data_IF_936385406737
#
_entry.id   IF_936385406737
#
_cell.length_a   1.000
_cell.length_b   1.000
_cell.length_c   1.000
_cell.angle_alpha   90.00
_cell.angle_beta   90.00
_cell.angle_gamma   90.00
#
_symmetry.space_group_name_H-M   'P 1'
#
loop_
_entity.id
_entity.type
_entity.pdbx_description
1 polymer ?
#
# COMPACT_ATOMS: atom_id res chain seq x y z
N UNK A 1 25.97 -39.02 -21.05
CA UNK A 1 26.97 -37.97 -22.08
C UNK A 1 26.38 -36.55 -21.56
N UNK A 2 27.32 -35.79 -20.74
CA UNK A 2 27.13 -34.93 -20.27
C UNK A 2 27.13 -33.71 -20.99
N UNK A 3 26.76 -32.54 -20.87
CA UNK A 3 27.13 -31.66 -21.27
C UNK A 3 26.42 -30.37 -20.37
N UNK A 4 27.82 -29.69 -19.92
CA UNK A 4 27.51 -28.83 -18.98
C UNK A 4 27.37 -27.35 -19.76
N UNK A 5 26.93 -27.08 -19.81
CA UNK A 5 26.72 -25.13 -20.50
C UNK A 5 27.06 -23.82 -19.49
N UNK A 6 28.20 -23.74 -18.87
CA UNK A 6 28.77 -22.54 -18.03
C UNK A 6 28.54 -21.39 -18.56
N UNK A 7 27.28 -20.71 -18.07
CA UNK A 7 27.04 -18.89 -18.05
C UNK A 7 28.37 -18.48 -18.00
N UNK A 8 28.79 -17.36 -18.91
CA UNK A 8 29.83 -16.80 -18.61
C UNK A 8 29.24 -15.35 -18.55
N UNK A 9 29.35 -15.21 -16.58
CA UNK A 9 29.42 -13.53 -16.21
C UNK A 9 30.02 -12.98 -16.83
N UNK A 10 29.30 -12.02 -17.98
CA UNK A 10 30.35 -10.76 -18.21
C UNK A 10 30.07 -9.71 -17.94
N UNK A 11 31.23 -9.04 -16.92
CA UNK A 11 31.84 -8.18 -16.27
C UNK A 11 31.96 -6.99 -16.50
N UNK A 12 30.75 -5.65 -16.36
CA UNK A 12 30.50 -4.83 -17.30
C UNK A 12 31.40 -3.69 -15.84
N UNK A 13 32.57 -3.06 -16.45
CA UNK A 13 33.75 -2.42 -16.06
C UNK A 13 32.71 -0.86 -15.68
N UNK A 14 32.38 -0.68 -14.37
CA UNK A 14 32.44 0.62 -13.92
C UNK A 14 33.84 1.17 -13.30
N UNK A 15 34.08 2.04 -14.22
CA UNK A 15 35.48 3.37 -14.02
C UNK A 15 34.90 4.00 -12.98
N UNK A 16 35.36 3.81 -11.88
CA UNK A 16 35.68 5.81 -10.98
C UNK A 16 34.53 5.76 -10.27
N UNK A 17 34.48 5.35 -8.73
CA UNK A 17 34.20 6.22 -7.42
C UNK A 17 35.04 5.37 -6.08
N UNK A 18 35.72 6.71 -5.74
CA UNK A 18 36.45 6.91 -4.98
C UNK A 18 36.29 6.35 -3.37
N UNK A 19 36.80 5.18 -3.20
CA UNK A 19 37.62 4.81 -1.79
C UNK A 19 36.96 5.42 -0.50
N UNK A 20 36.13 5.26 0.51
CA UNK A 20 35.70 6.61 1.75
C UNK A 20 35.86 4.90 3.15
N UNK A 21 36.72 5.25 3.67
CA UNK A 21 37.23 3.94 4.60
C UNK A 21 36.01 3.49 5.64
N UNK A 22 36.23 2.19 6.05
CA UNK A 22 36.02 1.42 6.96
C UNK A 22 36.62 2.13 8.36
N UNK A 23 36.27 2.45 9.57
CA UNK A 23 36.56 2.58 10.66
C UNK A 23 35.15 2.69 11.78
N UNK A 24 34.78 2.08 12.60
CA UNK A 24 35.09 1.20 13.45
C UNK A 24 33.94 0.31 13.79
N UNK A 25 34.12 -1.06 14.55
CA UNK A 25 34.09 -2.24 15.37
C UNK A 25 33.99 -1.93 16.66
N UNK A 26 32.71 -1.94 17.46
CA UNK A 26 33.45 -2.28 18.56
C UNK A 26 33.74 -1.77 20.46
N UNK A 27 32.45 -1.61 21.27
CA UNK A 27 32.71 -2.01 22.57
C UNK A 27 31.29 -2.36 22.85
N UNK A 28 31.64 -4.15 23.63
CA UNK A 28 30.49 -4.34 24.38
C UNK A 28 30.48 -3.64 25.86
N UNK A 29 29.36 -4.62 26.64
CA UNK A 29 30.06 -4.84 28.18
C UNK A 29 29.39 -3.62 28.97
N UNK A 30 27.83 -3.94 29.70
CA UNK A 30 27.72 -5.07 30.79
C UNK A 30 26.51 -5.68 30.81
N UNK A 31 26.11 -6.59 30.85
CA UNK A 31 24.61 -7.36 31.88
C UNK A 31 24.56 -6.89 33.96
N UNK A 32 23.51 -6.71 34.24
CA UNK A 32 23.62 -6.88 35.78
C UNK A 32 21.51 -7.29 35.93
N UNK A 33 22.27 -8.21 36.46
CA UNK A 33 20.52 -9.55 36.99
C UNK A 33 20.21 -8.17 38.09
N UNK A 34 18.50 -8.77 38.10
CA UNK A 34 17.69 -8.07 38.70
C UNK A 34 17.04 -8.59 40.08
N UNK A 35 17.09 -7.65 41.51
CA UNK A 35 16.65 -8.04 42.47
C UNK A 35 15.26 -7.50 43.13
N UNK A 36 15.16 -7.89 43.93
CA UNK A 36 13.49 -8.26 44.01
C UNK A 36 12.84 -6.80 44.90
N UNK A 37 11.72 -6.49 45.55
CA UNK A 37 10.51 -5.86 46.29
C UNK A 37 10.08 -4.73 46.15
N UNK A 38 8.98 -4.83 45.97
CA UNK A 38 7.77 -5.48 46.90
C UNK A 38 6.71 -4.44 47.08
N UNK A 39 5.60 -3.71 47.16
CA UNK A 39 4.30 -3.61 47.73
C UNK A 39 3.37 -2.60 46.93
N UNK A 40 2.21 -3.35 46.45
CA UNK A 40 0.83 -2.69 47.04
C UNK A 40 0.70 -1.23 46.12
N UNK A 41 -0.70 -1.79 44.80
CA UNK A 41 -1.81 -0.76 45.09
C UNK A 41 -1.75 0.53 44.03
N UNK A 42 -2.48 0.02 42.95
CA UNK A 42 -3.89 1.59 42.85
C UNK A 42 -4.08 1.44 41.63
N UNK A 43 -5.35 1.34 41.32
CA UNK A 43 -5.93 1.07 40.24
C UNK A 43 -6.64 2.20 39.22
N UNK A 44 -7.00 1.38 37.73
CA UNK A 44 -7.90 2.04 36.65
C UNK A 44 -7.50 3.02 36.88
N UNK A 45 -7.12 3.65 35.02
CA UNK A 45 -7.84 4.47 34.63
C UNK A 45 -7.78 4.36 32.87
N UNK A 46 -8.45 4.23 31.85
CA UNK A 46 -8.47 4.04 30.90
C UNK A 46 -8.58 5.09 30.01
N UNK A 47 -7.56 5.78 29.41
CA UNK A 47 -8.03 7.07 28.65
C UNK A 47 -8.49 6.73 26.98
N UNK A 48 -9.76 6.84 26.87
CA UNK A 48 -10.45 7.12 25.22
C UNK A 48 -10.69 8.67 25.37
N UNK A 49 -10.23 8.99 24.47
CA UNK A 49 -10.59 10.96 23.88
C UNK A 49 -11.24 10.89 22.97
N UNK A 50 -12.85 10.78 23.25
CA UNK A 50 -13.69 10.82 21.74
C UNK A 50 -12.89 12.44 21.54
N UNK A 51 -13.70 12.82 20.53
CA UNK A 51 -13.49 14.05 19.54
C UNK A 51 -14.64 14.58 19.38
N UNK A 52 -15.24 15.59 19.70
CA UNK A 52 -17.02 16.17 19.80
C UNK A 52 -16.45 17.05 18.28
N UNK A 53 -17.43 16.77 17.47
CA UNK A 53 -17.87 18.06 16.39
C UNK A 53 -19.29 18.63 16.68
N UNK A 54 -19.08 20.04 16.45
CA UNK A 54 -19.96 20.87 17.07
C UNK A 54 -21.02 21.26 15.92
N UNK A 55 -21.86 21.06 15.51
CA UNK A 55 -22.93 21.13 14.82
C UNK A 55 -24.38 22.64 15.18
N UNK A 56 -23.65 23.93 14.86
CA UNK A 56 -24.90 25.18 15.48
C UNK A 56 -25.74 24.98 14.53
N UNK A 57 -27.11 24.79 15.19
CA UNK A 57 -28.70 24.99 14.48
C UNK A 57 -28.78 26.56 14.49
N UNK A 58 -29.67 27.24 13.74
CA UNK A 58 -30.31 27.80 13.71
C UNK A 58 -31.58 28.37 14.79
N UNK A 59 -32.57 29.33 15.17
CA UNK A 59 -33.29 29.02 15.12
C UNK A 59 -34.56 30.60 14.92
N UNK A 60 -35.50 30.50 14.40
CA UNK A 60 -36.57 31.31 14.12
C UNK A 60 -38.15 31.58 15.17
N UNK A 61 -37.74 32.41 15.93
CA UNK A 61 -39.38 32.58 16.49
C UNK A 61 -39.85 33.89 15.95
N UNK A 62 -40.91 34.17 15.38
CA UNK A 62 -42.07 35.20 14.93
C UNK A 62 -42.41 36.11 16.56
N UNK A 63 -42.65 37.58 16.17
CA UNK A 63 -44.28 38.10 16.45
C UNK A 63 -44.25 39.35 15.60
N UNK A 64 -45.64 39.80 15.48
CA UNK A 64 -46.20 40.80 14.39
C UNK A 64 -46.11 42.09 15.18
N UNK A 65 -46.16 43.49 14.87
CA UNK A 65 -46.91 44.51 15.71
C UNK A 65 -46.08 45.66 14.30
N UNK A 66 -47.30 46.34 13.83
CA UNK A 66 -47.83 47.38 13.44
C UNK A 66 -46.74 48.47 13.04
N UNK A 67 -47.18 49.57 11.64
CA UNK A 67 -47.00 50.46 10.66
C UNK A 67 -46.55 51.83 12.57
N UNK A 68 -45.73 52.67 11.48
CA UNK A 68 -46.57 54.08 11.32
C UNK A 68 -45.04 54.67 11.63
N UNK A 69 -44.81 55.59 10.81
CA UNK A 69 -43.85 56.90 10.02
C UNK A 69 -43.57 58.34 10.84
N UNK A 70 -42.43 58.59 10.34
CA UNK A 70 -42.27 60.04 10.50
C UNK A 70 -41.03 60.28 11.68
N UNK A 71 -39.54 60.74 11.06
CA UNK A 71 -39.39 62.26 10.76
C UNK A 71 -38.51 62.97 12.30
N UNK A 72 -37.61 63.18 12.16
CA UNK A 72 -36.60 64.20 12.98
C UNK A 72 -35.07 63.31 13.36
N UNK A 73 -34.06 64.16 12.12
CA UNK A 73 -33.58 65.15 12.00
C UNK A 73 -32.86 65.65 13.36
N UNK A 74 -31.39 65.97 13.63
CA UNK A 74 -30.96 66.95 14.03
C UNK A 74 -29.18 66.75 14.58
N UNK A 75 -28.26 66.98 14.06
CA UNK A 75 -27.25 67.83 14.61
C UNK A 75 -26.26 66.67 15.81
N UNK A 76 -25.08 66.83 15.68
CA UNK A 76 -23.66 67.48 14.82
C UNK A 76 -22.45 66.61 15.01
N UNK A 77 -21.61 66.56 14.01
CA UNK A 77 -20.67 67.17 13.51
C UNK A 77 -19.08 67.11 14.53
N UNK A 78 -17.56 67.06 13.54
CA UNK A 78 -16.42 67.00 14.24
C UNK A 78 -16.28 65.60 14.62
N UNK A 79 -14.79 65.27 14.36
CA UNK A 79 -13.93 66.13 13.95
C UNK A 79 -12.76 65.28 13.01
N UNK A 80 -12.51 65.80 11.64
CA UNK A 80 -11.17 65.33 10.94
C UNK A 80 -10.24 64.89 11.59
N UNK A 81 -9.62 63.85 11.50
CA UNK A 81 -7.91 63.69 11.92
C UNK A 81 -7.53 62.74 10.96
N UNK A 82 -6.96 63.40 9.62
CA UNK A 82 -6.00 62.51 8.49
C UNK A 82 -4.89 62.02 9.59
N UNK A 83 -4.63 60.46 9.38
CA UNK A 83 -3.15 59.98 9.63
C UNK A 83 -3.04 59.59 8.18
N UNK A 84 -2.42 60.16 7.88
CA UNK A 84 -1.39 59.53 6.30
C UNK A 84 -0.34 58.86 7.09
N UNK A 85 -0.71 57.10 6.57
CA UNK A 85 -0.28 55.92 6.94
C UNK A 85 0.14 55.81 5.43
N UNK A 86 1.55 56.27 5.41
CA UNK A 86 2.62 56.47 4.67
C UNK A 86 2.69 54.52 4.05
N UNK A 87 2.10 54.22 2.80
CA UNK A 87 2.15 53.18 1.73
C UNK A 87 3.69 53.15 1.49
N UNK A 88 4.39 52.39 2.42
CA UNK A 88 5.50 51.82 1.68
C UNK A 88 5.03 50.84 0.50
N UNK A 89 5.22 51.32 -0.50
CA UNK A 89 5.46 49.77 -1.61
C UNK A 89 6.47 49.03 -0.89
N UNK A 90 5.30 47.45 -0.24
CA UNK A 90 6.51 46.93 0.00
C UNK A 90 6.20 46.11 -1.99
N UNK A 91 7.05 46.67 -2.08
CA UNK A 91 7.42 45.54 -3.45
C UNK A 91 7.70 43.99 -3.31
N UNK A 92 6.20 43.80 -3.50
CA UNK A 92 6.42 41.96 -4.20
C UNK A 92 7.12 41.83 -4.47
N UNK A 93 8.34 41.09 -4.15
CA UNK A 93 9.73 40.50 -4.67
C UNK A 93 8.87 39.56 -5.51
N UNK A 94 8.41 39.62 -6.83
CA UNK A 94 7.53 39.11 -7.97
C UNK A 94 9.17 37.91 -7.94
N UNK A 95 9.10 36.85 -7.54
CA UNK A 95 9.62 35.55 -7.64
C UNK A 95 10.03 35.80 -9.48
N UNK A 96 11.06 36.09 -10.20
CA UNK A 96 11.16 36.72 -11.29
C UNK A 96 11.57 35.01 -11.76
N UNK A 97 11.33 34.83 -12.56
CA UNK A 97 11.39 33.67 -14.00
C UNK A 97 12.00 32.46 -13.26
N UNK A 98 10.28 31.55 -13.09
CA UNK A 98 10.08 29.99 -13.25
C UNK A 98 10.23 29.94 -14.57
N UNK A 99 9.43 31.10 -15.65
CA UNK A 99 8.63 31.19 -16.54
C UNK A 99 9.52 30.34 -18.03
N UNK A 100 10.45 30.29 -18.47
CA UNK A 100 11.09 30.19 -19.60
C UNK A 100 10.93 28.34 -19.71
N UNK A 101 10.03 27.13 -19.84
CA UNK A 101 10.43 25.86 -21.12
C UNK A 101 11.62 26.20 -21.41
N UNK A 102 12.62 25.14 -20.84
CA UNK A 102 14.19 25.25 -21.29
C UNK A 102 14.27 24.98 -22.70
N UNK A 103 14.65 25.62 -24.33
CA UNK A 103 14.60 25.03 -25.43
C UNK A 103 14.70 23.98 -25.74
N UNK A 104 15.26 22.91 -24.80
CA UNK A 104 15.59 21.38 -25.17
C UNK A 104 14.12 20.72 -25.39
N UNK A 105 13.71 20.93 -24.08
CA UNK A 105 11.89 20.54 -23.96
C UNK A 105 11.19 21.00 -25.02
N UNK A 106 11.28 22.47 -25.53
CA UNK A 106 10.09 22.73 -26.65
C UNK A 106 10.79 22.19 -27.66
N UNK A 107 12.30 21.40 -28.01
CA UNK A 107 12.00 20.96 -29.17
C UNK A 107 12.53 19.60 -29.53
N UNK A 108 12.07 19.05 -28.30
CA UNK A 108 12.25 17.71 -28.23
C UNK A 108 10.40 16.84 -28.24
N UNK A 109 9.47 18.10 -27.90
CA UNK A 109 7.99 17.72 -27.49
C UNK A 109 8.08 18.04 -29.58
N UNK A 110 8.05 19.07 -29.80
CA UNK A 110 8.34 19.22 -31.49
C UNK A 110 8.48 18.33 -31.83
N UNK A 111 9.38 17.63 -31.92
CA UNK A 111 10.07 16.31 -32.56
C UNK A 111 9.62 15.39 -32.10
N UNK A 112 8.78 14.99 -30.97
CA UNK A 112 7.69 13.95 -31.21
C UNK A 112 6.35 14.58 -31.92
N UNK A 113 5.92 15.84 -31.78
CA UNK A 113 4.39 16.44 -32.82
C UNK A 113 3.55 16.51 -31.46
N UNK A 114 3.95 16.76 -30.45
CA UNK A 114 3.38 16.82 -28.79
C UNK A 114 3.76 18.43 -28.83
N UNK A 115 2.24 18.99 -27.80
CA UNK A 115 2.17 19.83 -28.02
C UNK A 115 3.11 20.25 -26.31
N UNK A 116 2.81 22.01 -26.32
CA UNK A 116 3.96 22.50 -25.23
C UNK A 116 3.13 21.52 -23.68
N UNK A 117 1.69 22.39 -23.51
CA UNK A 117 0.91 21.25 -22.73
C UNK A 117 0.60 19.98 -22.57
N UNK A 118 0.83 19.08 -23.49
CA UNK A 118 1.09 17.56 -23.53
C UNK A 118 2.16 16.98 -21.90
N UNK A 119 2.73 18.31 -21.97
CA UNK A 119 3.78 18.02 -20.39
C UNK A 119 3.25 18.57 -19.36
N UNK A 120 3.45 18.41 -18.42
CA UNK A 120 3.32 19.22 -17.26
C UNK A 120 4.23 18.86 -16.03
N UNK A 121 5.44 19.58 -15.80
CA UNK A 121 6.59 19.37 -14.55
C UNK A 121 6.78 20.39 -13.79
N UNK A 122 7.36 20.47 -12.99
CA UNK A 122 8.29 21.67 -11.79
C UNK A 122 9.41 20.69 -11.54
N UNK A 123 10.81 21.76 -11.33
CA UNK A 123 12.00 21.29 -11.01
C UNK A 123 12.45 22.34 -9.87
N UNK A 124 12.59 21.51 -8.98
CA UNK A 124 12.86 22.19 -7.90
C UNK A 124 14.20 21.64 -7.38
N UNK A 125 15.32 23.18 -7.04
CA UNK A 125 16.34 23.02 -6.17
C UNK A 125 16.18 22.36 -4.53
N UNK A 126 17.16 21.49 -4.32
CA UNK A 126 17.23 20.32 -3.10
C UNK A 126 16.96 21.53 -1.88
N UNK A 127 15.72 21.85 -0.97
CA UNK A 127 15.98 22.28 -0.14
C UNK A 127 16.07 24.62 -0.47
N UNK A 128 15.79 24.19 -2.25
CA UNK A 128 15.32 25.77 -2.30
C UNK A 128 14.24 26.27 -1.70
N UNK A 129 14.18 27.76 -2.51
CA UNK A 129 12.76 28.28 -2.25
C UNK A 129 11.53 28.55 -3.19
N UNK A 130 12.60 28.52 -4.11
CA UNK A 130 11.58 28.64 -5.62
C UNK A 130 11.57 27.93 -6.47
N UNK A 131 11.04 27.21 -7.77
CA UNK A 131 11.57 26.60 -8.68
C UNK A 131 11.95 27.07 -9.46
N UNK A 132 12.85 26.32 -10.62
CA UNK A 132 13.72 26.46 -11.38
C UNK A 132 13.03 26.44 -12.65
N UNK A 133 12.32 25.82 -13.01
CA UNK A 133 11.13 25.77 -14.26
C UNK A 133 10.11 24.92 -13.51
N UNK A 134 8.87 25.31 -14.47
CA UNK A 134 7.96 25.05 -14.36
C UNK A 134 6.96 24.56 -15.78
N UNK A 135 6.56 24.08 -15.71
CA UNK A 135 5.36 24.14 -17.00
C UNK A 135 3.64 23.09 -16.40
N UNK A 136 2.67 24.06 -16.44
CA UNK A 136 1.56 23.33 -16.44
C UNK A 136 1.67 22.73 -14.83
N UNK A 137 2.44 23.24 -13.96
CA UNK A 137 2.70 22.33 -12.30
C UNK A 137 1.74 22.06 -11.89
N UNK A 138 0.57 23.33 -11.67
CA UNK A 138 -0.68 23.41 -11.04
C UNK A 138 -1.71 22.13 -11.71
N UNK A 139 -1.54 21.67 -12.98
CA UNK A 139 -2.53 21.05 -13.42
C UNK A 139 -2.51 19.66 -12.88
N UNK A 140 -3.96 19.38 -12.57
CA UNK A 140 -4.13 18.22 -12.22
C UNK A 140 -3.91 17.05 -13.02
N UNK A 141 -3.20 15.88 -13.12
CA UNK A 141 -2.58 15.03 -13.99
C UNK A 141 -2.94 13.59 -13.19
N UNK A 142 -2.86 12.41 -14.38
CA UNK A 142 -2.79 10.91 -13.71
C UNK A 142 -1.03 10.94 -13.44
N UNK A 143 -1.13 10.85 -12.11
CA UNK A 143 0.09 10.58 -11.43
C UNK A 143 0.69 9.29 -11.70
N UNK A 144 -0.21 8.33 -11.66
CA UNK A 144 0.26 6.89 -12.35
C UNK A 144 0.67 6.43 -10.95
N UNK A 145 1.66 5.47 -11.16
CA UNK A 145 3.09 4.92 -10.10
C UNK A 145 3.67 6.07 -8.88
N UNK A 146 3.61 7.45 -9.59
CA UNK A 146 4.31 8.62 -8.85
C UNK A 146 3.23 8.77 -7.53
N UNK A 147 2.49 8.25 -7.45
CA UNK A 147 1.22 8.30 -6.51
C UNK A 147 1.82 7.82 -4.99
N UNK A 148 2.63 6.94 -5.54
CA UNK A 148 3.25 5.99 -4.22
C UNK A 148 4.22 6.65 -3.43
N UNK A 149 4.70 7.90 -3.92
CA UNK A 149 5.63 9.32 -3.09
C UNK A 149 4.47 9.76 -2.16
N UNK A 150 3.74 10.01 -2.16
CA UNK A 150 2.38 10.83 -1.49
C UNK A 150 1.71 9.55 -0.18
N UNK A 151 1.92 8.34 -0.95
CA UNK A 151 1.47 7.18 -0.08
C UNK A 151 2.38 6.80 1.02
N UNK A 152 3.50 6.81 0.81
CA UNK A 152 4.90 6.60 1.16
C UNK A 152 5.21 7.58 2.27
N UNK A 153 5.28 8.96 2.01
CA UNK A 153 5.02 10.25 2.78
C UNK A 153 4.16 10.03 4.23
N UNK A 154 2.56 9.30 3.73
CA UNK A 154 1.85 9.57 4.80
C UNK A 154 2.28 8.37 5.43
N UNK A 155 2.40 7.25 5.07
CA UNK A 155 2.52 5.98 6.13
C UNK A 155 3.65 6.29 6.99
N UNK A 156 4.94 7.11 6.51
CA UNK A 156 6.30 7.40 7.29
C UNK A 156 5.74 8.62 8.23
N UNK A 157 4.59 9.21 8.02
CA UNK A 157 4.39 10.25 8.91
C UNK A 157 3.72 9.46 10.31
N UNK A 158 2.28 8.62 9.56
CA UNK A 158 1.46 7.84 10.36
C UNK A 158 2.18 7.07 11.24
N UNK A 159 2.76 5.97 10.57
CA UNK A 159 3.32 4.81 11.08
C UNK A 159 4.68 4.29 11.77
N UNK A 160 5.48 6.03 11.50
CA UNK A 160 6.89 6.15 11.23
C UNK A 160 8.20 5.33 10.21
N UNK A 161 9.54 5.26 10.23
CA UNK A 161 10.55 4.44 9.53
C UNK A 161 10.35 2.80 10.45
N UNK A 162 10.37 2.88 11.91
CA UNK A 162 10.38 1.79 12.76
C UNK A 162 9.36 0.87 12.74
N UNK A 163 7.96 1.22 12.27
CA UNK A 163 7.06 0.53 12.08
C UNK A 163 7.36 -0.93 12.12
N UNK A 164 6.25 -1.59 12.59
CA UNK A 164 6.69 -3.34 12.57
C UNK A 164 4.72 -3.73 12.69
N UNK A 165 4.67 -4.57 11.32
CA UNK A 165 3.09 -5.47 11.14
C UNK A 165 3.34 -6.31 12.24
N UNK A 166 1.80 -6.66 12.71
CA UNK A 166 1.96 -7.54 14.12
C UNK A 166 0.69 -8.98 13.84
N UNK A 167 1.30 -9.78 13.22
CA UNK A 167 0.55 -10.76 12.94
C UNK A 167 0.28 -12.07 13.91
N UNK A 168 -1.04 -12.31 15.26
CA UNK A 168 -0.60 -12.81 16.11
C UNK A 168 -1.97 -14.27 16.31
N UNK A 169 -1.67 -14.88 17.23
CA UNK A 169 -2.69 -16.14 17.72
C UNK A 169 -2.90 -15.83 18.85
N UNK A 170 -4.54 -16.39 18.76
CA UNK A 170 -5.10 -15.80 20.56
C UNK A 170 -5.54 -16.87 20.63
N UNK A 171 -5.72 -18.38 21.66
CA UNK A 171 -6.48 -19.16 22.35
C UNK A 171 -8.50 -18.32 22.72
N UNK A 172 -9.13 -19.32 22.83
CA UNK A 172 -10.45 -18.92 24.17
C UNK A 172 -9.75 -19.53 25.22
N UNK A 173 -9.07 -20.20 25.66
CA UNK A 173 -8.53 -20.85 26.74
C UNK A 173 -7.52 -21.20 26.41
N UNK A 174 -6.31 -21.14 27.86
CA UNK A 174 -4.87 -21.60 28.30
C UNK A 174 -4.65 -23.06 27.75
N UNK A 175 -3.12 -23.35 27.29
CA UNK A 175 -3.50 -24.84 27.18
C UNK A 175 -3.38 -25.34 28.27
N UNK A 176 -4.08 -26.78 28.14
CA UNK A 176 -3.74 -27.76 28.97
C UNK A 176 -3.69 -29.22 28.29
N UNK A 177 -3.15 -29.88 28.95
CA UNK A 177 -2.80 -31.43 28.12
C UNK A 177 -2.18 -31.33 27.13
N UNK A 178 -1.59 -30.43 27.03
CA UNK A 178 -1.34 -30.44 25.37
C UNK A 178 -2.38 -29.92 24.28
N UNK A 179 -3.37 -29.79 24.71
CA UNK A 179 -4.41 -28.85 23.96
C UNK A 179 -4.84 -27.64 23.90
N UNK A 180 -5.28 -27.22 22.71
CA UNK A 180 -6.16 -25.87 23.04
C UNK A 180 -7.26 -26.16 23.42
N UNK A 181 -8.30 -25.45 24.55
CA UNK A 181 -9.78 -25.85 24.55
C UNK A 181 -10.30 -25.31 23.66
N UNK A 182 -10.97 -24.86 22.60
CA UNK A 182 -11.86 -24.14 22.23
C UNK A 182 -10.98 -23.70 20.38
N UNK A 183 -11.48 -21.82 20.20
CA UNK A 183 -10.96 -21.80 19.13
C UNK A 183 -9.64 -21.47 18.71
N UNK A 184 -8.82 -21.40 17.88
CA UNK A 184 -7.62 -20.47 17.73
C UNK A 184 -7.84 -19.41 16.89
N UNK A 185 -7.31 -18.49 17.21
CA UNK A 185 -7.61 -16.91 15.85
C UNK A 185 -6.41 -16.91 15.56
N UNK A 186 -6.53 -17.29 14.06
CA UNK A 186 -5.25 -15.90 13.90
C UNK A 186 -5.38 -14.42 13.08
N UNK A 187 -5.20 -13.76 13.43
CA UNK A 187 -5.54 -12.23 13.83
C UNK A 187 -4.54 -11.74 12.75
N UNK A 188 -4.87 -10.95 11.90
CA UNK A 188 -4.13 -10.46 10.71
C UNK A 188 -3.83 -9.15 11.31
N UNK A 189 -2.27 -8.62 10.89
CA UNK A 189 -2.01 -7.50 10.97
C UNK A 189 -1.69 -6.40 10.11
N UNK A 190 -2.07 -6.71 9.02
CA UNK A 190 -1.62 -5.93 7.90
C UNK A 190 -0.98 -6.54 7.18
N UNK A 191 0.43 -7.13 7.18
CA UNK A 191 1.20 -7.03 7.07
C UNK A 191 1.80 -7.85 5.53
N UNK A 192 2.49 -6.77 4.79
CA UNK A 192 2.12 -6.92 2.95
C UNK A 192 3.38 -8.43 2.87
N UNK A 193 3.91 -8.39 3.46
CA UNK A 193 5.27 -9.67 3.43
C UNK A 193 5.11 -10.98 4.32
N UNK A 194 3.82 -11.35 4.86
CA UNK A 194 3.29 -12.31 5.56
C UNK A 194 3.56 -14.08 4.41
N UNK A 195 4.67 -14.88 5.58
CA UNK A 195 5.24 -15.83 4.16
C UNK A 195 4.43 -17.18 4.77
N UNK A 196 4.45 -17.85 3.95
CA UNK A 196 3.80 -19.41 4.51
C UNK A 196 5.07 -20.11 5.20
N UNK A 197 6.50 -19.80 5.28
CA UNK A 197 7.67 -19.82 6.33
C UNK A 197 7.15 -19.06 7.67
N UNK A 198 7.03 -18.01 7.87
CA UNK A 198 6.69 -17.11 8.74
C UNK A 198 5.51 -18.11 9.35
N UNK A 199 4.17 -18.05 8.83
CA UNK A 199 3.43 -19.08 9.60
C UNK A 199 3.56 -20.37 9.65
N UNK A 200 4.43 -20.99 8.94
CA UNK A 200 5.19 -22.20 9.99
C UNK A 200 5.88 -22.08 10.56
N UNK A 201 6.76 -21.04 10.92
CA UNK A 201 7.54 -20.40 12.19
C UNK A 201 6.40 -20.04 13.41
N UNK A 202 5.49 -20.00 13.07
CA UNK A 202 4.38 -19.19 14.42
C UNK A 202 3.82 -20.61 14.76
N UNK A 203 3.48 -21.78 13.63
CA UNK A 203 2.59 -23.31 14.13
C UNK A 203 4.11 -23.85 14.99
N UNK A 204 5.33 -23.57 14.69
CA UNK A 204 6.70 -24.61 15.37
C UNK A 204 6.02 -23.96 16.70
N UNK A 205 6.39 -22.71 17.29
CA UNK A 205 6.68 -22.09 17.99
C UNK A 205 5.23 -22.63 19.41
N UNK A 206 4.07 -22.60 18.50
CA UNK A 206 3.00 -23.29 19.27
C UNK A 206 3.21 -24.65 19.57
N UNK A 207 3.68 -25.41 18.84
CA UNK A 207 4.02 -27.11 18.98
C UNK A 207 5.59 -26.87 19.79
N UNK A 208 6.12 -26.15 20.05
CA UNK A 208 7.21 -25.99 20.82
C UNK A 208 6.96 -25.86 22.28
N UNK A 209 5.81 -24.89 22.48
CA UNK A 209 5.47 -24.15 23.61
C UNK A 209 4.31 -26.01 24.10
N UNK A 210 4.27 -26.90 23.81
CA UNK A 210 3.63 -27.86 24.05
C UNK A 210 2.44 -28.81 23.42
N UNK A 211 1.62 -27.23 22.62
CA UNK A 211 0.65 -27.48 21.97
C UNK A 211 0.55 -28.46 21.19
N UNK A 212 -0.29 -29.75 21.03
CA UNK A 212 -0.14 -30.82 19.65
C UNK A 212 -1.52 -30.85 18.94
N UNK A 213 -2.75 -30.12 19.78
CA UNK A 213 -3.97 -30.52 18.83
C UNK A 213 -4.76 -29.02 19.97
N UNK A 214 -5.68 -28.46 19.10
CA UNK A 214 -6.93 -27.74 18.71
C UNK A 214 -7.68 -28.36 19.12
N UNK A 215 -8.59 -28.33 19.98
CA UNK A 215 -10.03 -29.18 20.32
C UNK A 215 -11.33 -27.84 19.90
N UNK A 216 -11.26 -27.17 18.80
CA UNK A 216 -11.84 -26.02 18.06
C UNK A 216 -11.35 -25.87 16.66
N UNK A 217 -12.01 -24.84 15.95
CA UNK A 217 -12.12 -24.38 15.28
C UNK A 217 -10.53 -23.49 14.86
N UNK A 218 -10.11 -23.64 13.45
CA UNK A 218 -9.06 -22.87 13.47
C UNK A 218 -9.67 -21.19 13.05
N UNK A 219 -10.17 -19.96 13.32
CA UNK A 219 -10.46 -18.64 13.07
C UNK A 219 -9.75 -17.95 12.04
N UNK A 220 -9.71 -17.25 11.01
CA UNK A 220 -9.26 -16.64 10.48
C UNK A 220 -9.76 -15.34 10.76
N UNK A 221 -8.46 -14.23 11.26
CA UNK A 221 -9.27 -13.02 11.91
C UNK A 221 -8.59 -12.25 10.89
N UNK A 222 -10.16 -11.09 10.20
CA UNK A 222 -8.89 -10.49 9.16
C UNK A 222 -10.14 -9.15 9.34
N UNK A 223 -10.44 -9.13 10.46
CA UNK A 223 -11.16 -7.60 10.96
C UNK A 223 -10.65 -6.17 11.29
N UNK A 224 -9.19 -6.18 11.19
CA UNK A 224 -8.25 -4.83 11.16
C UNK A 224 -8.67 -4.03 10.17
N UNK A 225 -9.27 -4.69 8.93
CA UNK A 225 -9.21 -4.32 7.73
C UNK A 225 -10.86 -4.11 7.37
N UNK A 226 -12.00 -3.25 7.14
CA UNK A 226 -13.05 -3.35 6.70
C UNK A 226 -13.70 -2.82 5.51
N UNK A 227 -14.15 -3.50 5.05
CA UNK A 227 -14.90 -4.80 5.37
C UNK A 227 -13.63 -6.05 5.40
N UNK A 228 -14.10 -7.11 6.16
CA UNK A 228 -12.82 -8.05 6.29
C UNK A 228 -12.61 -8.79 5.54
N UNK A 229 -13.70 -8.87 4.20
CA UNK A 229 -13.15 -9.19 3.10
C UNK A 229 -13.61 -8.29 1.88
N UNK A 230 -12.46 -7.01 1.65
CA UNK A 230 -12.84 -6.05 0.60
C UNK A 230 -12.49 -6.47 -0.55
N UNK A 231 -12.46 -8.46 -0.97
CA UNK A 231 -12.47 -8.63 -2.14
C UNK A 231 -14.11 -9.26 -2.47
N UNK A 232 -14.98 -9.33 -1.76
CA UNK A 232 -16.01 -9.84 -2.38
C UNK A 232 -16.61 -8.50 -2.41
N UNK A 233 -17.36 -8.48 -3.91
CA UNK A 233 -18.12 -7.47 -4.23
C UNK A 233 -17.05 -6.71 -5.12
N UNK A 234 -15.55 -6.81 -4.81
CA UNK A 234 -14.91 -5.59 -5.40
C UNK A 234 -15.14 -5.38 -7.17
N UNK A 235 -15.01 -4.45 -7.37
CA UNK A 235 -15.30 -4.17 -9.05
C UNK A 235 -13.79 -4.60 -9.83
N UNK A 236 -13.61 -4.79 -10.47
CA UNK A 236 -12.27 -5.02 -11.60
C UNK A 236 -11.67 -3.73 -11.47
N UNK A 237 -10.94 -3.78 -11.64
CA UNK A 237 -9.74 -2.36 -11.27
C UNK A 237 -9.70 -1.72 -12.91
N UNK A 238 -9.03 -2.68 -13.62
CA UNK A 238 -9.34 -2.46 -15.34
C UNK A 238 -9.67 -3.84 -15.79
N UNK A 239 -9.02 -4.03 -16.71
CA UNK A 239 -9.58 -5.10 -18.06
C UNK A 239 -8.24 -6.55 -17.74
N UNK A 240 -7.73 -6.23 -16.43
CA UNK A 240 -6.80 -7.47 -16.05
C UNK A 240 -6.85 -7.93 -14.72
N UNK A 241 -8.29 -8.40 -14.07
CA UNK A 241 -8.74 -8.67 -12.62
C UNK A 241 -7.36 -9.53 -12.00
N UNK A 242 -6.69 -10.66 -13.08
CA UNK A 242 -5.62 -11.71 -12.22
C UNK A 242 -4.50 -11.08 -12.46
N UNK A 243 -3.92 -9.88 -12.72
CA UNK A 243 -2.77 -9.53 -12.81
C UNK A 243 -2.56 -9.46 -11.50
N UNK A 244 -1.08 -9.52 -11.09
CA UNK A 244 -0.58 -9.33 -10.11
C UNK A 244 -0.60 -7.96 -9.01
N UNK A 245 -0.33 -7.27 -9.97
CA UNK A 245 -0.66 -5.83 -9.26
C UNK A 245 -2.27 -5.17 -8.94
N UNK A 246 -2.76 -6.04 -9.51
CA UNK A 246 -4.62 -6.03 -8.82
C UNK A 246 -5.12 -6.98 -8.11
N UNK A 247 -3.86 -7.18 -7.07
CA UNK A 247 -4.55 -8.31 -5.83
C UNK A 247 -5.27 -6.79 -4.66
N UNK A 248 -6.23 -7.62 -3.98
CA UNK A 248 -6.88 -6.71 -3.11
C UNK A 248 -6.37 -6.70 -2.40
N UNK A 249 -5.83 -5.63 -1.41
CA UNK A 249 -5.05 -5.57 0.15
C UNK A 249 -6.02 -6.16 1.43
N UNK A 250 -5.54 -7.46 2.10
CA UNK A 250 -6.37 -7.64 2.88
C UNK A 250 -5.14 -7.57 4.74
N UNK A 251 -5.84 -7.93 5.52
CA UNK A 251 -5.28 -7.89 6.89
C UNK A 251 -4.56 -8.92 6.97
N UNK A 252 -4.98 -10.32 6.49
CA UNK A 252 -4.20 -11.89 6.36
C UNK A 252 -3.59 -11.82 5.06
N UNK A 253 -2.42 -11.27 4.08
CA UNK A 253 -2.10 -11.13 2.88
C UNK A 253 -1.04 -12.34 2.99
N UNK A 254 -1.58 -13.84 2.72
CA UNK A 254 -0.75 -14.42 2.71
C UNK A 254 0.35 -14.70 1.64
N UNK A 255 1.47 -14.45 1.36
CA UNK A 255 2.09 -14.36 -0.15
C UNK A 255 1.40 -13.95 -1.23
N UNK A 256 1.60 -12.86 -0.61
CA UNK A 256 1.23 -11.84 -1.89
C UNK A 256 -0.51 -12.37 -2.42
N UNK A 257 -1.23 -12.85 -1.91
CA UNK A 257 -2.41 -13.60 -1.90
C UNK A 257 -2.35 -14.39 -3.79
N UNK A 258 -1.73 -14.50 -3.84
CA UNK A 258 -1.08 -15.15 -5.22
C UNK A 258 -0.81 -16.62 -5.56
N UNK A 259 -1.17 -17.46 -5.92
CA UNK A 259 -0.63 -19.08 -6.11
C UNK A 259 -0.10 -19.18 -7.43
N UNK A 260 0.99 -18.92 -8.02
CA UNK A 260 1.84 -19.34 -8.78
C UNK A 260 1.42 -20.56 -9.82
N UNK A 261 1.20 -20.43 -10.97
CA UNK A 261 0.90 -21.57 -11.99
C UNK A 261 2.50 -21.93 -12.60
N UNK A 262 3.09 -22.93 -12.08
CA UNK A 262 4.55 -23.48 -12.62
C UNK A 262 3.77 -24.23 -14.02
N UNK A 263 3.97 -23.74 -15.33
CA UNK A 263 3.79 -24.18 -16.69
C UNK A 263 5.18 -25.22 -17.22
N UNK A 264 5.12 -26.71 -17.42
CA UNK A 264 6.32 -27.44 -17.99
C UNK A 264 5.57 -28.24 -19.42
N UNK A 265 6.21 -28.38 -20.56
CA UNK A 265 5.58 -28.79 -22.03
C UNK A 265 6.78 -29.65 -22.60
N UNK A 266 6.17 -30.70 -22.60
CA UNK A 266 7.54 -31.78 -23.69
C UNK A 266 6.33 -32.33 -24.84
N UNK A 267 7.13 -33.55 -25.26
CA UNK A 267 6.31 -34.10 -26.59
C UNK A 267 5.32 -34.51 -26.56
N UNK A 268 4.71 -34.72 -25.37
CA UNK A 268 3.39 -35.53 -24.84
C UNK A 268 2.29 -34.24 -24.67
N UNK A 269 2.48 -32.93 -24.37
CA UNK A 269 1.73 -31.94 -24.07
C UNK A 269 2.37 -30.84 -22.70
N UNK A 270 1.48 -30.35 -22.49
CA UNK A 270 2.02 -29.16 -20.79
C UNK A 270 1.33 -30.17 -19.62
N UNK A 271 1.94 -29.69 -18.83
CA UNK A 271 1.97 -30.05 -17.43
C UNK A 271 1.43 -28.58 -16.75
N UNK A 272 0.87 -28.46 -15.47
CA UNK A 272 0.53 -27.59 -15.00
C UNK A 272 0.53 -27.93 -13.10
N UNK A 273 1.37 -26.72 -12.38
CA UNK A 273 1.74 -27.43 -11.16
C UNK A 273 1.47 -25.73 -10.50
N UNK A 274 0.45 -26.06 -9.32
CA UNK A 274 0.50 -24.84 -8.11
C UNK A 274 1.52 -24.58 -7.37
N UNK A 275 2.04 -23.54 -6.81
CA UNK A 275 2.91 -22.96 -5.51
C UNK A 275 1.89 -22.35 -4.97
N UNK A 276 1.85 -22.67 -3.63
CA UNK A 276 2.11 -23.64 -2.65
C UNK A 276 0.71 -25.11 -3.95
N UNK A 277 0.63 -26.20 -3.16
CA UNK A 277 -0.18 -27.24 -3.71
C UNK A 277 -1.63 -27.06 -2.69
N UNK A 278 -2.57 -26.31 -3.31
CA UNK A 278 -4.21 -26.20 -2.35
C UNK A 278 -4.54 -27.24 -2.04
N UNK A 279 -4.81 -27.74 -1.08
CA UNK A 279 -5.84 -28.66 -0.90
C UNK A 279 -7.45 -28.69 -0.82
N UNK A 280 -8.34 -29.70 -1.47
CA UNK A 280 -9.39 -29.88 -2.03
C UNK A 280 -9.40 -28.81 -3.43
N UNK A 281 -8.14 -28.22 -3.89
CA UNK A 281 -8.09 -27.98 -5.22
C UNK A 281 -7.54 -28.43 -6.49
N UNK A 282 -8.02 -28.79 -7.35
CA UNK A 282 -7.92 -29.40 -8.58
C UNK A 282 -7.65 -28.68 -9.93
N UNK A 283 -6.43 -28.91 -10.87
CA UNK A 283 -6.18 -28.04 -11.91
C UNK A 283 -6.80 -28.74 -12.96
N UNK A 284 -7.81 -28.38 -13.72
CA UNK A 284 -8.14 -29.13 -14.86
C UNK A 284 -7.25 -28.60 -16.18
N UNK A 285 -6.28 -29.07 -16.47
CA UNK A 285 -5.39 -29.07 -17.70
C UNK A 285 -6.22 -29.16 -18.96
N UNK A 286 -6.51 -27.66 -19.63
CA UNK A 286 -7.06 -27.62 -21.19
C UNK A 286 -6.53 -26.93 -22.01
N UNK A 287 -4.64 -27.12 -21.48
CA UNK A 287 -3.83 -26.29 -22.96
C UNK A 287 -3.18 -27.41 -23.28
N UNK A 288 -2.99 -27.04 -24.62
CA UNK A 288 -2.15 -27.51 -25.82
C UNK A 288 -1.22 -26.85 -26.54
N UNK A 289 -0.37 -27.83 -26.83
CA UNK A 289 1.04 -27.05 -27.53
C UNK A 289 0.56 -26.72 -29.03
N UNK A 290 1.25 -25.45 -29.17
CA UNK A 290 0.87 -24.86 -30.82
C UNK A 290 2.76 -24.18 -31.17
N UNK A 291 2.66 -24.43 -32.13
CA UNK A 291 3.68 -23.84 -33.50
C UNK A 291 4.16 -22.70 -33.24
N UNK A 292 3.53 -21.58 -32.44
CA UNK A 292 3.60 -20.02 -32.23
C UNK A 292 4.71 -19.33 -31.59
N UNK A 293 5.45 -18.04 -31.80
CA UNK A 293 6.64 -18.03 -31.30
C UNK A 293 5.81 -17.46 -29.56
N UNK A 294 7.05 -17.98 -28.81
CA UNK A 294 6.62 -17.98 -27.50
C UNK A 294 6.70 -16.65 -27.19
N UNK A 295 7.17 -15.49 -27.99
CA UNK A 295 6.76 -14.01 -27.85
C UNK A 295 4.97 -13.79 -27.74
N UNK A 296 4.51 -14.31 -29.07
CA UNK A 296 3.15 -13.93 -28.94
C UNK A 296 1.99 -15.12 -28.20
N UNK A 297 2.27 -14.96 -26.66
CA UNK A 297 1.40 -16.02 -26.06
C UNK A 297 0.64 -15.31 -25.57
N UNK A 298 0.43 -14.11 -25.22
CA UNK A 298 -0.69 -13.28 -24.68
C UNK A 298 -1.64 -13.72 -25.58
N UNK A 299 -1.71 -13.06 -26.93
CA UNK A 299 -2.76 -13.42 -27.84
C UNK A 299 -3.68 -14.23 -27.93
N UNK A 300 -3.59 -15.39 -27.42
CA UNK A 300 -4.47 -15.97 -26.50
C UNK A 300 -4.69 -16.51 -25.44
N UNK A 301 -4.27 -15.91 -24.45
CA UNK A 301 -4.43 -16.44 -23.11
C UNK A 301 -5.88 -15.90 -23.01
N UNK A 302 -6.70 -16.97 -21.97
CA UNK A 302 -7.61 -16.52 -21.26
C UNK A 302 -7.67 -17.15 -19.98
N UNK A 303 -8.09 -15.86 -18.98
CA UNK A 303 -8.41 -16.43 -17.69
C UNK A 303 -8.70 -17.44 -17.36
N UNK A 304 -7.85 -18.18 -16.32
CA UNK A 304 -8.45 -19.63 -15.70
C UNK A 304 -9.80 -19.16 -14.98
N UNK A 305 -10.80 -20.08 -15.40
CA UNK A 305 -12.29 -20.09 -15.11
C UNK A 305 -12.39 -20.84 -13.35
N UNK A 306 -12.76 -20.38 -12.34
CA UNK A 306 -13.11 -21.29 -11.27
C UNK A 306 -14.70 -22.09 -11.13
N UNK A 307 -14.65 -23.30 -10.76
CA UNK A 307 -16.11 -24.07 -10.81
C UNK A 307 -15.67 -24.48 -9.45
N UNK A 308 -16.70 -24.01 -8.19
CA UNK A 308 -16.54 -24.85 -7.20
C UNK A 308 -17.34 -25.78 -7.36
N UNK A 309 -17.13 -26.99 -7.03
CA UNK A 309 -17.50 -28.51 -6.68
C UNK A 309 -17.65 -28.74 -5.43
N UNK A 310 -18.82 -29.33 -4.48
CA UNK A 310 -18.45 -29.83 -3.37
C UNK A 310 -18.04 -31.48 -3.91
N UNK A 311 -17.06 -32.04 -3.06
CA UNK A 311 -15.87 -31.33 -1.77
C UNK A 311 -14.98 -31.18 -2.52
N UNK A 312 -14.63 -30.36 -3.69
CA UNK A 312 -13.14 -29.94 -4.77
C UNK A 312 -13.60 -29.16 -5.59
N UNK A 313 -13.05 -27.48 -5.44
CA UNK A 313 -13.22 -26.58 -6.41
C UNK A 313 -12.07 -27.49 -7.07
N UNK A 314 -12.74 -27.27 -8.23
CA UNK A 314 -11.98 -27.94 -9.90
C UNK A 314 -11.70 -26.16 -10.83
N UNK A 315 -10.07 -25.84 -10.45
CA UNK A 315 -9.82 -24.95 -11.31
C UNK A 315 -9.37 -25.17 -12.80
N UNK A 316 -10.38 -24.94 -13.80
CA UNK A 316 -10.33 -25.11 -15.08
C UNK A 316 -9.33 -24.14 -15.75
N UNK A 317 -8.29 -24.56 -16.22
CA UNK A 317 -7.43 -23.64 -16.68
C UNK A 317 -7.60 -24.09 -18.26
N UNK A 318 -8.62 -23.30 -18.78
CA UNK A 318 -8.88 -22.76 -20.04
C UNK A 318 -8.06 -21.69 -20.94
N UNK A 319 -6.97 -22.05 -21.46
CA UNK A 319 -6.29 -21.38 -22.25
C UNK A 319 -5.99 -22.25 -23.54
N UNK A 320 -5.58 -21.91 -24.74
CA UNK A 320 -5.14 -22.77 -26.00
C UNK A 320 -3.96 -23.23 -26.29
N UNK A 321 -2.96 -22.97 -25.04
CA UNK A 321 -1.49 -22.91 -24.83
C UNK A 321 -0.52 -23.45 -23.69
N UNK A 322 0.33 -23.82 -23.55
CA UNK A 322 1.62 -23.45 -23.30
C UNK A 322 2.82 -23.44 -24.36
N UNK A 323 3.85 -22.65 -23.96
CA UNK A 323 4.75 -22.18 -24.53
C UNK A 323 5.51 -23.97 -25.04
N UNK A 324 5.83 -24.26 -26.44
CA UNK A 324 6.49 -24.90 -27.38
C UNK A 324 8.01 -24.26 -26.20
N UNK A 325 8.84 -25.26 -26.31
CA UNK A 325 10.76 -25.08 -26.15
C UNK A 325 11.02 -24.26 -27.22
#
# INVERSE_FOLDING_TARGET
>A
MAVHRQTTVSRIRTKGVRRWREDFIGKSIAARHPSQTGGRGDAVTRNRRFITFLLAACPMLRTMGSMSTRTHQIIRASAFCAALVLATPHASASAAAADSVPPIVTQELARQGLPLDALSYQVEPVGGKAPAYAQEAHRAVNPASAMKLVTTLAALDMLGPAHRWTTSMFSEAPPAGGALKGKLYLQGGGEPNLTWERIGAMLRTLRNSGIHAIGGDLVLDRSLFQPARPDIEAPPFDDTPDAAYNVIPDALSVSDYLVSYTLSSDASGVTVHTTPPLSGVSVMNGLVLDDRPCSAWQDTWRQPGARPSAPSTRLRMRSRRACCI
#
